data_IF_982742431120
#
_entry.id   IF_982742431120
#
_cell.length_a   1.000
_cell.length_b   1.000
_cell.length_c   1.000
_cell.angle_alpha   90.00
_cell.angle_beta   90.00
_cell.angle_gamma   90.00
#
_symmetry.space_group_name_H-M   'P 1'
#
loop_
_entity.id
_entity.type
_entity.pdbx_description
1 polymer ?
#
# COMPACT_ATOMS: atom_id res chain seq x y z
N UNK A 1 -11.42 -0.54 -16.75
CA UNK A 1 -10.51 -1.94 -16.85
C UNK A 1 -11.13 -2.93 -16.64
N UNK A 2 -10.84 -4.09 -17.28
CA UNK A 2 -11.41 -5.45 -17.34
C UNK A 2 -10.51 -6.31 -16.05
N UNK A 3 -10.93 -7.41 -15.22
CA UNK A 3 -10.33 -8.32 -14.38
C UNK A 3 -11.07 -9.04 -14.73
N UNK A 4 -10.29 -10.58 -14.32
CA UNK A 4 -10.35 -11.78 -14.68
C UNK A 4 -10.37 -12.31 -13.13
N UNK A 5 -11.09 -13.18 -12.80
CA UNK A 5 -10.76 -14.06 -11.71
C UNK A 5 -11.50 -15.44 -12.05
N UNK A 6 -10.50 -16.65 -11.62
CA UNK A 6 -10.56 -17.85 -12.03
C UNK A 6 -10.33 -18.29 -10.55
N UNK A 7 -11.89 -19.11 -10.86
CA UNK A 7 -11.60 -20.21 -9.38
C UNK A 7 -12.24 -21.52 -9.99
N UNK A 8 -12.39 -22.45 -8.97
CA UNK A 8 -12.74 -24.09 -9.32
C UNK A 8 -13.89 -23.92 -9.54
N UNK A 9 -14.79 -24.46 -10.53
CA UNK A 9 -16.08 -24.81 -10.36
C UNK A 9 -16.57 -26.04 -9.51
N UNK A 10 -15.85 -26.84 -9.06
CA UNK A 10 -16.52 -27.93 -8.38
C UNK A 10 -15.53 -28.44 -7.02
N UNK A 11 -15.70 -28.80 -6.28
CA UNK A 11 -14.48 -29.73 -5.18
C UNK A 11 -13.50 -30.30 -6.10
N UNK A 12 -14.13 -31.03 -7.21
CA UNK A 12 -12.80 -32.10 -7.51
C UNK A 12 -11.86 -30.86 -8.54
N UNK A 13 -12.00 -29.74 -9.17
CA UNK A 13 -11.02 -29.43 -9.63
C UNK A 13 -10.39 -28.15 -8.79
N UNK A 14 -10.93 -28.03 -7.32
CA UNK A 14 -10.36 -27.56 -6.12
C UNK A 14 -9.03 -28.61 -5.99
N UNK A 15 -8.83 -29.77 -6.25
CA UNK A 15 -7.74 -29.72 -5.91
C UNK A 15 -6.38 -30.11 -7.33
N UNK A 16 -7.17 -29.72 -8.56
CA UNK A 16 -6.38 -29.00 -9.49
C UNK A 16 -5.24 -28.03 -9.48
N UNK A 17 -4.60 -28.11 -10.16
CA UNK A 17 -3.61 -27.09 -10.30
C UNK A 17 -4.53 -25.39 -11.23
N UNK A 18 -4.54 -24.36 -10.97
CA UNK A 18 -4.67 -23.40 -10.95
C UNK A 18 -5.21 -23.13 -12.71
N UNK A 19 -4.55 -23.34 -13.27
CA UNK A 19 -4.75 -23.49 -15.13
C UNK A 19 -6.27 -24.53 -15.46
N UNK A 20 -6.19 -25.40 -14.77
CA UNK A 20 -7.40 -26.31 -14.47
C UNK A 20 -8.61 -26.21 -14.20
N UNK A 21 -8.70 -24.55 -13.76
CA UNK A 21 -10.38 -24.00 -12.94
C UNK A 21 -10.95 -23.74 -14.43
N UNK A 22 -12.44 -23.87 -14.75
CA UNK A 22 -13.38 -23.65 -15.57
C UNK A 22 -13.68 -22.03 -15.27
N UNK A 23 -14.54 -21.65 -13.71
CA UNK A 23 -15.25 -20.97 -13.65
C UNK A 23 -14.46 -19.87 -13.47
N UNK A 24 -15.12 -18.84 -14.54
CA UNK A 24 -14.32 -17.52 -15.02
C UNK A 24 -15.43 -16.31 -14.41
N UNK A 25 -15.06 -15.08 -13.56
CA UNK A 25 -15.86 -14.20 -13.31
C UNK A 25 -15.27 -13.16 -13.77
N UNK A 26 -15.68 -12.10 -14.64
CA UNK A 26 -15.22 -10.92 -14.68
C UNK A 26 -15.81 -9.57 -14.26
N UNK A 27 -15.31 -8.84 -14.24
CA UNK A 27 -15.33 -7.31 -13.76
C UNK A 27 -15.19 -6.25 -13.77
N UNK A 28 -15.67 -5.01 -14.31
CA UNK A 28 -15.98 -4.03 -14.76
C UNK A 28 -15.59 -2.73 -14.13
N UNK A 29 -14.33 -2.26 -14.21
CA UNK A 29 -13.92 -0.78 -13.00
C UNK A 29 -13.73 0.33 -14.35
N UNK A 30 -14.88 1.05 -13.41
CA UNK A 30 -14.48 2.58 -14.47
C UNK A 30 -13.32 3.41 -14.21
N UNK A 31 -12.47 3.43 -15.68
CA UNK A 31 -11.12 4.63 -15.02
C UNK A 31 -11.42 5.55 -14.36
N UNK A 32 -10.51 6.58 -13.39
CA UNK A 32 -11.14 7.58 -12.89
C UNK A 32 -11.02 8.12 -14.03
N UNK A 33 -11.26 9.30 -13.97
CA UNK A 33 -11.06 10.56 -14.99
C UNK A 33 -10.36 11.64 -14.16
N UNK A 34 -9.09 12.47 -14.48
CA UNK A 34 -8.58 13.30 -13.41
C UNK A 34 -7.74 13.03 -12.13
N UNK A 35 -6.80 11.85 -12.44
CA UNK A 35 -6.18 11.35 -11.47
C UNK A 35 -4.66 11.61 -11.94
N UNK A 36 -3.62 12.21 -10.64
CA UNK A 36 -2.19 12.88 -10.76
C UNK A 36 -1.97 12.14 -11.32
N UNK A 37 -2.26 11.01 -10.79
CA UNK A 37 -1.31 9.36 -11.19
C UNK A 37 -2.19 8.58 -11.96
N UNK A 38 -2.01 8.99 -13.31
CA UNK A 38 -3.68 7.83 -14.71
C UNK A 38 -2.96 7.06 -15.25
N UNK A 39 -1.93 6.37 -14.82
CA UNK A 39 -1.13 5.30 -15.86
C UNK A 39 -1.20 4.12 -15.28
N UNK A 40 -1.38 3.84 -13.74
CA UNK A 40 -0.93 2.63 -13.48
C UNK A 40 -2.05 2.28 -12.11
N UNK A 41 -3.12 1.92 -12.32
CA UNK A 41 -3.57 1.37 -11.22
C UNK A 41 -2.90 -0.15 -11.05
N UNK A 42 -2.17 -0.21 -9.56
CA UNK A 42 -1.21 -1.14 -9.05
C UNK A 42 -1.87 -1.62 -7.71
N UNK A 43 -1.05 -2.65 -7.02
CA UNK A 43 -1.08 -3.15 -6.04
C UNK A 43 -1.08 -2.34 -4.79
N UNK A 44 -1.34 -2.13 -3.17
CA UNK A 44 -1.15 -1.76 -2.60
C UNK A 44 0.00 -0.89 -2.31
N UNK A 45 1.04 -1.98 -2.31
CA UNK A 45 2.51 -1.66 -1.83
C UNK A 45 2.93 -1.01 -2.92
N UNK A 46 2.59 -0.15 -4.20
CA UNK A 46 3.00 0.24 -4.96
C UNK A 46 2.88 1.63 -4.30
N UNK A 47 2.12 1.68 -3.36
CA UNK A 47 1.95 3.29 -2.36
C UNK A 47 3.69 3.63 -1.55
N UNK A 48 3.88 2.35 -1.00
CA UNK A 48 5.07 2.34 -0.44
C UNK A 48 6.44 3.44 -1.42
N UNK A 49 6.48 2.59 -2.80
CA UNK A 49 7.63 2.98 -3.90
C UNK A 49 7.46 3.98 -4.25
N UNK A 50 6.08 4.53 -4.89
CA UNK A 50 5.80 5.94 -4.97
C UNK A 50 6.26 6.80 -4.14
N UNK A 51 6.51 6.57 -2.67
CA UNK A 51 6.63 7.60 -1.68
C UNK A 51 8.18 7.61 -1.64
N UNK A 52 8.78 6.74 -1.77
CA UNK A 52 10.02 5.98 -1.41
C UNK A 52 11.07 6.61 -3.33
N UNK A 53 10.13 6.88 -3.89
CA UNK A 53 10.41 7.30 -5.40
C UNK A 53 10.25 9.06 -5.44
N UNK A 54 8.89 9.61 -5.52
CA UNK A 54 8.53 10.62 -5.94
C UNK A 54 9.12 11.63 -4.47
N UNK A 55 9.71 13.05 -4.70
CA UNK A 55 10.27 13.77 -3.43
C UNK A 55 9.08 13.99 -2.99
N UNK A 56 9.12 13.48 -1.94
CA UNK A 56 7.10 13.72 -1.02
C UNK A 56 7.35 14.97 -0.63
N UNK A 57 8.13 15.93 -0.58
CA UNK A 57 8.20 17.71 -0.17
C UNK A 57 7.19 18.08 -0.93
N UNK A 58 7.45 17.74 -2.02
CA UNK A 58 7.08 18.45 -3.77
C UNK A 58 5.56 17.86 -4.14
N UNK A 59 4.82 17.20 -3.79
CA UNK A 59 3.48 16.49 -3.33
C UNK A 59 2.73 17.24 -2.82
N UNK A 60 1.95 18.03 -4.00
CA UNK A 60 1.07 18.40 -3.22
C UNK A 60 -0.37 17.59 -2.65
N UNK A 61 -0.20 18.00 -1.36
CA UNK A 61 -1.16 17.29 -0.27
C UNK A 61 -2.59 17.98 -0.34
N UNK A 62 -3.85 17.40 -0.10
CA UNK A 62 -3.93 15.97 -0.29
C UNK A 62 -3.44 15.26 -1.72
N UNK A 63 -3.19 14.36 -1.98
CA UNK A 63 -2.91 13.73 -3.54
C UNK A 63 -3.56 12.67 -3.30
N UNK A 64 -4.37 11.61 -4.50
CA UNK A 64 -5.08 10.53 -4.49
C UNK A 64 -3.91 9.61 -5.94
N UNK A 65 -4.27 8.60 -5.22
CA UNK A 65 -3.90 7.32 -5.85
C UNK A 65 -4.90 6.25 -5.86
N UNK A 66 -5.09 5.62 -7.02
CA UNK A 66 -5.90 4.15 -7.26
C UNK A 66 -5.31 3.12 -7.36
N UNK A 67 -5.63 2.09 -6.04
CA UNK A 67 -4.98 0.65 -6.27
C UNK A 67 -6.20 -0.48 -6.38
N UNK A 68 -5.78 -1.70 -6.78
CA UNK A 68 -6.35 -3.02 -6.47
C UNK A 68 -6.48 -3.26 -4.81
N UNK A 69 -7.51 -3.52 -4.18
CA UNK A 69 -7.66 -4.50 -3.10
C UNK A 69 -7.98 -5.97 -3.85
N UNK A 70 -8.60 -6.72 -3.06
CA UNK A 70 -8.72 -8.23 -3.41
C UNK A 70 -9.88 -8.18 -4.19
N UNK A 71 -10.48 -7.53 -4.34
CA UNK A 71 -11.71 -7.43 -5.36
C UNK A 71 -11.84 -6.64 -5.87
N UNK A 72 -12.15 -5.13 -5.51
CA UNK A 72 -12.44 -4.22 -5.82
C UNK A 72 -11.09 -2.74 -5.67
N UNK A 73 -11.62 -1.29 -6.40
CA UNK A 73 -10.75 -0.56 -6.80
C UNK A 73 -11.04 0.23 -5.47
N UNK A 74 -9.68 0.77 -5.04
CA UNK A 74 -9.78 1.63 -3.83
C UNK A 74 -9.18 2.87 -4.27
N UNK A 75 -9.72 4.12 -4.02
CA UNK A 75 -9.24 5.66 -4.11
C UNK A 75 -8.77 5.54 -2.32
N UNK A 76 -7.37 6.01 -2.84
CA UNK A 76 -6.13 6.28 -1.51
C UNK A 76 -5.96 7.74 -1.42
N UNK A 77 -6.74 8.98 -0.26
CA UNK A 77 -6.20 9.68 -0.39
C UNK A 77 -5.29 9.93 0.68
N UNK A 78 -3.79 10.51 0.05
CA UNK A 78 -2.87 10.91 0.83
C UNK A 78 -2.30 11.98 1.69
N UNK A 79 -2.70 12.23 3.09
CA UNK A 79 -2.37 13.99 3.31
C UNK A 79 -0.85 13.63 4.21
N UNK A 80 -0.58 15.16 4.31
CA UNK A 80 0.50 14.94 5.11
C UNK A 80 -0.03 15.67 6.57
N UNK A 81 0.53 14.99 7.05
CA UNK A 81 1.05 15.37 8.73
C UNK A 81 2.14 16.24 9.33
N UNK A 82 1.64 16.53 10.47
CA UNK A 82 2.93 17.19 11.39
C UNK A 82 4.00 15.92 11.68
N UNK A 83 5.04 16.06 11.57
CA UNK A 83 5.96 15.13 12.23
C UNK A 83 6.49 15.57 13.19
N UNK A 84 6.57 14.70 13.90
CA UNK A 84 7.80 14.70 15.68
C UNK A 84 9.12 14.16 15.39
N UNK A 85 9.89 14.32 16.35
CA UNK A 85 11.13 13.53 15.84
C UNK A 85 10.84 11.98 16.20
N UNK A 86 11.40 11.58 15.81
CA UNK A 86 11.16 9.50 15.88
C UNK A 86 12.81 9.04 16.12
N UNK A 87 13.03 8.16 17.23
CA UNK A 87 13.59 7.27 17.06
C UNK A 87 13.73 6.02 16.40
N UNK A 88 14.34 5.76 16.15
CA UNK A 88 14.63 4.94 14.73
C UNK A 88 16.14 3.99 14.56
N UNK A 89 15.84 2.81 15.03
CA UNK A 89 17.00 2.01 14.82
C UNK A 89 16.88 0.78 13.54
N UNK A 90 18.14 0.41 12.31
CA UNK A 90 17.44 -0.41 11.73
C UNK A 90 19.49 -0.74 10.61
N UNK A 91 19.33 -1.23 9.88
CA UNK A 91 20.17 -1.66 9.02
C UNK A 91 20.29 -1.49 7.88
N UNK A 92 21.11 -0.89 6.58
CA UNK A 92 21.46 -0.14 5.62
C UNK A 92 22.58 -1.75 5.09
N UNK A 93 22.19 -2.34 3.78
CA UNK A 93 22.97 -3.42 2.92
C UNK A 93 23.68 -2.42 2.03
N UNK A 94 24.76 -2.14 1.30
CA UNK A 94 25.23 -1.60 0.58
C UNK A 94 26.25 -2.62 0.19
N UNK A 95 26.86 -2.33 -1.10
CA UNK A 95 27.86 -2.74 -1.96
C UNK A 95 28.76 -2.63 -1.21
N UNK A 96 29.19 -1.33 -0.15
CA UNK A 96 30.86 -1.23 0.81
C UNK A 96 30.33 -2.09 2.16
N UNK A 97 29.10 -2.71 2.27
CA UNK A 97 29.12 -3.27 3.42
C UNK A 97 27.86 -3.26 4.37
N UNK A 98 27.92 -3.45 5.59
CA UNK A 98 26.65 -2.95 6.50
C UNK A 98 27.01 -2.24 7.73
N UNK A 99 25.62 -1.39 7.15
CA UNK A 99 25.70 0.03 8.24
C UNK A 99 24.52 -0.02 9.29
N UNK A 100 24.88 -0.46 10.42
CA UNK A 100 23.68 0.38 11.84
C UNK A 100 23.47 1.98 11.75
N UNK A 101 21.75 1.83 11.58
CA UNK A 101 21.84 3.11 11.82
C UNK A 101 20.80 3.05 13.38
N UNK A 102 20.85 3.77 14.29
CA UNK A 102 20.46 4.52 15.42
C UNK A 102 20.67 5.86 15.96
N UNK A 103 19.91 6.60 15.57
CA UNK A 103 19.33 7.81 15.52
C UNK A 103 18.04 8.27 15.83
N UNK A 104 17.79 9.93 15.70
CA UNK A 104 16.31 10.03 15.71
C UNK A 104 16.23 10.93 14.38
N UNK A 105 15.26 10.85 13.64
CA UNK A 105 14.91 11.31 12.54
C UNK A 105 13.60 12.10 12.52
N UNK A 106 13.20 13.47 12.03
CA UNK A 106 12.16 13.91 11.76
C UNK A 106 11.60 13.46 10.17
N UNK A 107 10.38 12.30 10.23
CA UNK A 107 10.05 11.59 9.06
C UNK A 107 9.64 12.88 8.35
N UNK A 108 8.78 12.34 7.35
CA UNK A 108 7.52 12.69 6.37
C UNK A 108 6.66 11.83 7.16
N UNK A 109 5.19 12.54 7.48
CA UNK A 109 4.27 11.62 8.00
C UNK A 109 3.01 11.85 7.07
N UNK A 110 2.61 10.60 6.74
CA UNK A 110 1.35 10.46 5.51
C UNK A 110 0.32 9.90 6.15
N UNK A 111 -0.95 10.17 6.11
CA UNK A 111 -1.96 9.16 6.63
C UNK A 111 -2.95 9.20 5.47
N UNK A 112 -2.79 7.47 5.09
CA UNK A 112 -3.73 7.40 4.26
C UNK A 112 -5.57 6.73 4.61
N UNK A 113 -6.11 7.47 3.78
CA UNK A 113 -7.50 7.28 3.80
C UNK A 113 -7.71 6.16 2.56
N UNK A 114 -8.52 5.09 2.54
CA UNK A 114 -9.22 4.25 1.69
C UNK A 114 -10.46 4.33 1.75
N UNK A 115 -11.40 4.88 0.46
CA UNK A 115 -12.48 4.41 -0.21
C UNK A 115 -12.90 3.39 -1.31
N UNK A 116 -13.84 2.71 -1.29
CA UNK A 116 -14.06 1.83 -2.08
C UNK A 116 -15.03 2.15 -3.06
N UNK A 117 -14.46 1.97 -4.38
CA UNK A 117 -14.97 2.27 -5.39
C UNK A 117 -15.92 0.60 -5.94
N UNK A 118 -16.44 -0.11 -5.19
CA UNK A 118 -17.48 -1.29 -5.37
C UNK A 118 -19.22 -0.37 -6.48
N UNK A 119 -19.06 -0.90 -7.17
CA UNK A 119 -20.38 -1.31 -7.64
C UNK A 119 -21.64 -0.83 -7.24
N UNK A 120 -22.82 -0.14 -7.54
CA UNK A 120 -24.05 -0.33 -6.49
C UNK A 120 -24.67 -1.55 -5.66
N UNK A 121 -24.28 -2.81 -6.40
CA UNK A 121 -25.02 -3.64 -5.98
C UNK A 121 -23.85 -4.91 -5.25
N UNK A 122 -22.54 -3.88 -4.80
CA UNK A 122 -21.59 -4.93 -4.13
C UNK A 122 -21.31 -4.40 -2.80
N UNK A 123 -21.21 -5.37 -1.75
CA UNK A 123 -20.55 -4.92 -0.85
C UNK A 123 -19.44 -4.27 -0.72
N UNK A 124 -19.16 -3.07 -0.26
CA UNK A 124 -17.68 -2.48 -0.17
C UNK A 124 -16.77 -3.59 0.49
N UNK A 125 -15.29 -3.77 0.12
CA UNK A 125 -14.52 -4.68 0.12
C UNK A 125 -13.70 -3.04 1.55
N UNK A 126 -13.06 -4.31 2.46
CA UNK A 126 -12.11 -3.17 3.30
C UNK A 126 -10.77 -3.00 2.66
N UNK A 127 -10.64 -1.99 2.61
CA UNK A 127 -8.68 -1.70 1.98
C UNK A 127 -7.97 -2.39 3.31
N UNK A 128 -6.86 -2.85 2.50
CA UNK A 128 -5.80 -3.46 3.29
C UNK A 128 -4.20 -3.04 2.88
N UNK A 129 -3.37 -2.60 3.72
CA UNK A 129 -2.05 -2.47 3.64
C UNK A 129 -0.93 -3.13 4.32
N UNK A 130 -0.76 -3.96 4.28
CA UNK A 130 0.01 -4.94 5.18
C UNK A 130 -0.84 -5.35 6.67
N UNK A 131 -1.99 -5.89 5.99
CA UNK A 131 -3.04 -6.11 6.86
C UNK A 131 -3.30 -5.23 7.40
N UNK A 132 -3.38 -4.05 7.75
CA UNK A 132 -3.47 -2.45 8.68
C UNK A 132 -4.99 -2.19 7.37
N UNK A 133 -5.90 -1.60 8.23
CA UNK A 133 -7.06 -1.23 7.50
C UNK A 133 -7.51 -0.08 8.43
N UNK A 134 -7.22 0.71 8.68
CA UNK A 134 -7.69 1.92 9.58
C UNK A 134 -6.50 2.75 9.99
N UNK A 135 -7.00 4.27 10.08
CA UNK A 135 -5.90 4.71 10.75
C UNK A 135 -4.31 4.85 10.24
N UNK A 136 -4.00 4.26 8.58
CA UNK A 136 -2.83 4.39 8.29
C UNK A 136 -2.26 5.25 8.42
N UNK A 137 -0.84 5.10 8.91
CA UNK A 137 0.13 6.16 8.81
C UNK A 137 1.59 5.74 8.17
N UNK A 138 2.31 6.37 7.17
CA UNK A 138 3.53 5.90 6.84
C UNK A 138 4.46 7.20 6.70
N UNK A 139 5.94 6.39 7.48
CA UNK A 139 6.75 7.33 8.14
C UNK A 139 7.88 6.87 7.15
N UNK A 140 8.12 8.10 6.44
CA UNK A 140 9.44 8.24 5.88
C UNK A 140 10.63 8.90 6.11
N UNK A 141 12.04 8.18 5.98
CA UNK A 141 13.75 9.19 6.30
C UNK A 141 13.56 10.19 4.94
N UNK A 142 13.32 11.55 5.00
CA UNK A 142 13.39 12.33 4.23
C UNK A 142 14.57 12.28 3.03
N UNK A 143 15.88 11.50 3.69
CA UNK A 143 17.12 11.64 3.64
C UNK A 143 17.89 10.28 2.76
N UNK A 144 16.23 9.62 2.82
CA UNK A 144 17.21 8.09 2.45
C UNK A 144 15.60 7.75 1.48
N UNK A 145 14.93 8.59 1.62
CA UNK A 145 13.93 7.81 0.86
C UNK A 145 12.88 6.72 1.17
N UNK A 146 13.13 6.53 2.71
CA UNK A 146 12.65 4.63 2.97
C UNK A 146 11.61 4.86 3.74
N UNK A 147 10.71 4.00 3.29
CA UNK A 147 9.63 4.14 4.70
C UNK A 147 10.37 3.37 6.19
N UNK A 148 10.39 3.71 7.14
CA UNK A 148 10.97 3.61 8.20
C UNK A 148 10.02 3.25 9.32
N UNK A 149 8.77 3.50 9.25
CA UNK A 149 7.61 2.97 10.25
C UNK A 149 6.06 3.03 8.90
N UNK A 150 5.39 1.97 9.43
CA UNK A 150 3.94 2.10 8.70
C UNK A 150 2.99 1.48 10.07
N UNK A 151 1.93 2.51 10.38
CA UNK A 151 0.94 1.86 11.55
C UNK A 151 -0.07 2.10 10.68
N UNK A 152 -1.30 1.33 11.97
CA UNK A 152 -2.42 1.88 11.70
C UNK A 152 -3.25 0.26 12.07
N UNK A 153 -4.28 0.20 12.44
CA UNK A 153 -4.99 -0.74 13.14
C UNK A 153 -5.30 -1.72 11.92
N UNK A 154 -5.20 -2.94 12.43
CA UNK A 154 -6.15 -3.93 12.01
C UNK A 154 -7.61 -4.58 13.01
N UNK A 155 -8.39 -5.20 12.57
CA UNK A 155 -9.89 -5.69 13.06
C UNK A 155 -9.54 -6.72 14.24
N UNK A 156 -8.55 -7.31 14.30
CA UNK A 156 -7.95 -8.60 15.33
C UNK A 156 -7.23 -8.17 16.47
N UNK A 157 -6.10 -7.30 15.97
CA UNK A 157 -5.01 -6.81 16.76
C UNK A 157 -5.17 -5.63 17.44
N UNK A 158 -5.62 -5.12 16.71
CA UNK A 158 -6.15 -3.32 17.36
C UNK A 158 -4.46 -2.85 16.43
N UNK A 159 -3.92 -1.83 17.21
CA UNK A 159 -3.09 -1.08 16.88
C UNK A 159 -1.79 -1.71 16.66
N UNK A 160 -1.40 -1.80 15.45
CA UNK A 160 0.46 -2.39 14.73
C UNK A 160 1.17 -1.09 14.53
N UNK A 161 2.27 -1.33 14.37
CA UNK A 161 3.29 -0.80 14.24
C UNK A 161 4.58 -1.95 13.89
N UNK A 162 5.02 -1.17 12.34
CA UNK A 162 5.79 -2.03 11.62
C UNK A 162 6.84 -1.30 11.19
N UNK A 163 8.44 -1.16 11.98
CA UNK A 163 9.32 -0.85 11.76
C UNK A 163 10.49 -1.84 10.99
N UNK A 164 10.88 -0.53 9.94
CA UNK A 164 11.43 -0.57 8.97
C UNK A 164 13.18 -1.50 10.27
N UNK A 165 13.73 -3.06 9.89
CA UNK A 165 14.56 -3.84 10.51
C UNK A 165 16.04 -3.23 9.86
N UNK A 166 15.61 -3.86 8.29
CA UNK A 166 16.89 -3.70 7.53
C UNK A 166 16.50 -3.73 5.69
N UNK A 167 17.46 -2.76 5.12
CA UNK A 167 17.09 -2.09 4.17
C UNK A 167 18.05 -2.65 3.11
N UNK A 168 18.06 -3.15 1.66
CA UNK A 168 19.44 -3.21 1.04
C UNK A 168 19.08 -1.83 -0.28
N UNK A 169 20.14 -1.00 -0.36
CA UNK A 169 20.03 -0.38 -1.16
C UNK A 169 21.41 -0.34 -2.48
N UNK A 170 20.43 -0.87 -3.38
CA UNK A 170 21.52 -1.16 -5.38
C UNK A 170 22.53 0.06 -4.98
#
# INVERSE_FOLDING_TARGET
MRRQKIQPASHDESKQAPIKWTQTTESFYTHPKNTVYSEAISDPTLLLYLLSVLEPRNLESPFEIYVFGKEQMHRLTCRHEKSLPLAVSFKIHSSSGVVGINTTIKPLIFSVEAESLASKDTKPETFSLLGLQKEIRIYLDPSRHLPIRVSGRNSIYGELILDLSDARLN
#
